data_IF_632304650857
#
_entry.id   IF_632304650857
#
_cell.length_a   1.000
_cell.length_b   1.000
_cell.length_c   1.000
_cell.angle_alpha   90.00
_cell.angle_beta   90.00
_cell.angle_gamma   90.00
#
_symmetry.space_group_name_H-M   'P 1'
#
loop_
_entity.id
_entity.type
_entity.pdbx_description
1 polymer ?
#
# COMPACT_ATOMS: atom_id res chain seq x y z
N UNK A 1 -14.46 -6.22 -5.07
CA UNK A 1 -13.27 -5.52 -5.17
C UNK A 1 -12.78 -5.10 -6.57
N UNK A 2 -12.56 -6.16 -6.99
CA UNK A 2 -11.40 -6.06 -8.45
C UNK A 2 -12.49 -5.53 -9.64
N UNK A 3 -13.64 -5.90 -9.59
CA UNK A 3 -14.73 -5.18 -10.63
C UNK A 3 -15.10 -3.63 -10.64
N UNK A 4 -14.62 -2.87 -9.93
CA UNK A 4 -14.58 -1.82 -9.52
C UNK A 4 -13.29 -0.91 -10.21
N UNK A 5 -12.19 -1.32 -10.00
CA UNK A 5 -10.64 -1.20 -10.70
C UNK A 5 -11.12 -1.01 -12.10
N UNK A 6 -10.68 0.08 -12.42
CA UNK A 6 -10.26 0.24 -14.14
C UNK A 6 -8.61 0.16 -14.06
N UNK A 7 -8.31 -0.44 -15.84
CA UNK A 7 -7.03 -0.84 -16.04
C UNK A 7 -6.37 0.61 -16.54
N UNK A 8 -5.07 1.03 -16.54
CA UNK A 8 -4.32 2.55 -16.84
C UNK A 8 -4.94 3.59 -15.96
N UNK A 9 -2.91 4.07 -15.58
CA UNK A 9 -3.38 4.94 -14.86
C UNK A 9 -4.64 6.35 -14.97
N UNK A 10 -5.00 7.03 -15.92
CA UNK A 10 -5.80 7.80 -16.42
C UNK A 10 -6.99 7.33 -16.14
N UNK A 11 -7.49 5.83 -15.57
CA UNK A 11 -8.57 5.73 -14.75
C UNK A 11 -8.84 5.09 -13.24
N UNK A 12 -7.53 5.93 -12.58
CA UNK A 12 -7.44 5.43 -11.43
C UNK A 12 -8.57 6.56 -10.28
N UNK A 13 -8.93 5.61 -9.67
CA UNK A 13 -10.57 6.18 -9.22
C UNK A 13 -9.70 6.26 -7.18
N UNK A 14 -10.13 7.26 -6.23
CA UNK A 14 -10.25 7.44 -5.40
C UNK A 14 -10.26 6.51 -4.56
N UNK A 15 -10.01 5.95 -3.04
CA UNK A 15 -10.32 4.74 -2.26
C UNK A 15 -12.13 5.04 -1.73
N UNK A 16 -11.84 6.20 -1.40
CA UNK A 16 -13.21 6.76 -0.91
C UNK A 16 -14.58 6.37 -1.72
N UNK A 17 -14.27 6.45 -2.84
CA UNK A 17 -15.10 6.47 -4.75
C UNK A 17 -15.46 4.99 -4.49
N UNK A 18 -14.38 4.21 -4.28
CA UNK A 18 -14.48 2.68 -4.37
C UNK A 18 -15.16 2.26 -3.27
N UNK A 19 -15.20 2.72 -1.97
CA UNK A 19 -16.10 2.33 -0.84
C UNK A 19 -16.95 2.50 -1.10
N UNK A 20 -17.72 3.40 -1.83
CA UNK A 20 -18.91 4.27 -1.56
C UNK A 20 -19.89 3.25 -2.83
N UNK A 21 -18.97 2.85 -4.08
CA UNK A 21 -19.04 2.26 -5.19
C UNK A 21 -19.30 0.50 -4.51
N UNK A 22 -18.74 0.20 -3.56
CA UNK A 22 -18.81 -1.27 -3.43
C UNK A 22 -20.28 -1.39 -1.88
N UNK A 23 -20.28 -0.43 -1.63
CA UNK A 23 -20.96 -0.23 -0.24
C UNK A 23 -20.06 -0.60 1.14
N UNK A 24 -19.54 -0.39 0.83
CA UNK A 24 -18.39 -1.05 2.12
C UNK A 24 -18.02 0.57 3.24
N UNK A 25 -17.08 0.32 4.08
CA UNK A 25 -16.36 1.00 4.75
C UNK A 25 -14.84 0.80 3.97
N UNK A 26 -14.31 2.37 4.27
CA UNK A 26 -12.65 2.47 3.85
C UNK A 26 -12.27 1.91 4.72
N UNK A 27 -12.29 1.30 5.67
CA UNK A 27 -11.26 0.06 6.64
C UNK A 27 -11.73 -1.20 5.67
N UNK A 28 -12.75 -1.82 5.42
CA UNK A 28 -12.55 -3.18 4.43
C UNK A 28 -12.44 -2.15 3.09
N UNK A 29 -12.38 -1.85 2.66
CA UNK A 29 -11.91 -0.97 0.98
C UNK A 29 -10.33 -1.25 1.43
N UNK A 30 -9.52 -1.03 2.22
CA UNK A 30 -8.28 -0.99 2.42
C UNK A 30 -8.28 -2.55 2.18
N UNK A 31 -8.34 -3.38 3.85
CA UNK A 31 -8.11 -4.90 3.51
C UNK A 31 -8.67 -5.25 1.95
N UNK A 32 -9.11 -4.67 1.47
CA UNK A 32 -10.28 -5.88 -0.04
C UNK A 32 -8.79 -5.31 -1.22
N UNK A 33 -8.17 -4.22 -1.12
CA UNK A 33 -7.02 -3.64 -1.79
C UNK A 33 -5.96 -4.32 -1.85
N UNK A 34 -5.32 -4.72 -0.42
CA UNK A 34 -4.41 -5.29 0.25
C UNK A 34 -4.72 -6.84 0.01
N UNK A 35 -5.50 -7.41 -0.26
CA UNK A 35 -6.17 -8.97 -0.20
C UNK A 35 -5.57 -9.41 -1.40
N UNK A 36 -6.33 -8.52 -2.57
CA UNK A 36 -5.89 -8.70 -3.99
C UNK A 36 -4.92 -8.20 -4.26
N UNK A 37 -3.86 -7.32 -3.74
CA UNK A 37 -1.97 -7.47 -4.01
C UNK A 37 -1.79 -8.16 -3.20
N UNK A 38 -1.79 -9.06 -2.56
CA UNK A 38 -1.07 -10.10 -2.06
C UNK A 38 -1.53 -11.54 -2.94
N UNK A 39 -2.53 -11.33 -3.57
CA UNK A 39 -3.36 -12.24 -4.25
C UNK A 39 -2.86 -12.85 -6.08
N UNK A 40 -2.07 -11.29 -6.39
CA UNK A 40 -0.55 -10.99 -7.45
C UNK A 40 -1.73 -9.86 -8.48
N UNK A 41 -2.61 -9.55 -7.74
CA UNK A 41 -3.60 -8.29 -8.99
C UNK A 41 -2.51 -6.79 -8.46
N UNK A 42 -1.83 -6.92 -9.98
CA UNK A 42 -1.03 -5.66 -10.46
C UNK A 42 -1.66 -3.98 -10.45
N UNK A 43 -2.18 -3.93 -8.88
CA UNK A 43 -3.23 -2.88 -8.33
C UNK A 43 -2.05 -1.52 -7.96
N UNK A 44 -1.78 -0.74 -8.46
CA UNK A 44 -0.88 0.62 -8.20
C UNK A 44 -1.61 2.22 -8.12
N UNK A 45 -0.73 2.45 -6.77
CA UNK A 45 -1.52 3.75 -6.35
C UNK A 45 -0.14 4.68 -6.04
N UNK A 46 0.10 5.48 -6.83
CA UNK A 46 1.14 6.39 -7.44
C UNK A 46 1.44 7.19 -6.36
N UNK A 47 0.99 7.11 -4.99
CA UNK A 47 0.67 8.56 -4.67
C UNK A 47 0.63 9.98 -5.20
N UNK A 48 0.09 10.49 -6.00
CA UNK A 48 -0.19 11.60 -6.67
C UNK A 48 -1.90 11.81 -6.09
N UNK A 49 -2.19 10.90 -5.40
CA UNK A 49 -3.82 11.58 -5.37
C UNK A 49 -5.03 10.75 -6.09
N UNK A 50 -4.50 10.48 -7.15
CA UNK A 50 -5.63 9.76 -7.93
C UNK A 50 -6.10 8.76 -7.65
N UNK A 51 -5.71 7.88 -6.63
CA UNK A 51 -6.65 6.81 -6.12
C UNK A 51 -5.68 5.79 -7.10
N UNK A 52 -6.27 4.05 -7.24
CA UNK A 52 -6.23 3.49 -7.15
C UNK A 52 -6.74 2.56 -8.44
N UNK A 53 -5.79 1.59 -9.75
CA UNK A 53 -6.17 1.12 -10.96
C UNK A 53 -4.91 -0.32 -11.29
N UNK A 54 -5.50 -0.78 -11.94
CA UNK A 54 -5.16 -1.98 -12.57
C UNK A 54 -4.09 -1.18 -13.88
N UNK A 55 -2.26 -1.18 -13.19
CA UNK A 55 -1.83 -1.40 -14.10
C UNK A 55 -1.39 -2.07 -15.24
N UNK A 56 -1.52 -1.36 -16.60
CA UNK A 56 -1.14 -2.37 -17.84
C UNK A 56 0.58 -1.33 -18.43
N UNK A 57 0.89 -0.92 -17.57
CA UNK A 57 2.17 -0.44 -18.11
C UNK A 57 3.39 -1.10 -17.16
N UNK A 58 4.24 -1.52 -17.86
CA UNK A 58 5.91 -1.79 -16.86
C UNK A 58 6.03 -0.29 -16.10
N UNK A 59 5.57 0.54 -16.22
CA UNK A 59 6.67 2.09 -15.92
C UNK A 59 5.41 1.90 -14.27
N UNK A 60 4.11 2.01 -14.36
CA UNK A 60 3.63 2.07 -12.88
C UNK A 60 3.69 0.81 -12.16
N UNK A 61 4.14 -0.66 -12.58
CA UNK A 61 4.66 -0.96 -12.14
C UNK A 61 5.87 -1.05 -11.15
N UNK A 62 6.81 -0.44 -11.83
CA UNK A 62 8.43 -0.38 -11.25
C UNK A 62 8.59 1.28 -10.54
N UNK A 63 7.55 2.08 -10.38
CA UNK A 63 6.89 3.24 -9.75
C UNK A 63 6.40 2.94 -8.25
N UNK A 64 5.44 1.37 -8.23
CA UNK A 64 4.71 0.67 -7.14
C UNK A 64 5.84 0.05 -6.46
N UNK A 65 6.73 -0.57 -7.02
CA UNK A 65 7.64 -1.54 -6.73
C UNK A 65 8.52 -0.74 -5.90
N UNK A 66 8.94 0.59 -6.63
CA UNK A 66 9.77 1.56 -5.44
C UNK A 66 8.95 2.33 -4.77
N UNK A 67 7.81 2.77 -5.16
CA UNK A 67 7.33 2.82 -3.28
C UNK A 67 7.17 2.04 -2.11
N UNK A 68 6.90 0.68 -2.64
CA UNK A 68 6.56 -0.19 -1.64
C UNK A 68 7.79 -0.54 -0.82
N UNK A 69 8.75 -0.21 -1.66
CA UNK A 69 10.58 -0.85 -1.34
C UNK A 69 10.55 0.69 -0.48
N UNK A 70 10.31 1.95 -0.68
CA UNK A 70 10.79 2.89 0.15
C UNK A 70 10.22 2.35 1.07
N UNK A 71 8.66 2.56 1.58
CA UNK A 71 8.06 2.70 2.67
C UNK A 71 8.33 0.91 3.63
N UNK A 72 9.37 -0.01 3.03
CA UNK A 72 9.34 -0.76 3.85
C UNK A 72 10.80 -0.72 4.17
N UNK A 73 11.72 0.17 3.26
CA UNK A 73 13.33 0.52 4.13
C UNK A 73 13.19 1.49 5.02
N UNK A 74 12.14 2.53 5.25
CA UNK A 74 11.40 3.65 6.45
C UNK A 74 10.89 2.67 7.87
N UNK A 75 10.12 1.50 7.69
CA UNK A 75 9.68 0.38 8.32
C UNK A 75 11.27 -0.63 9.46
N UNK A 76 12.30 -0.76 8.10
CA UNK A 76 13.33 -1.36 8.77
C UNK A 76 14.45 -0.50 9.65
N UNK A 77 14.53 0.76 8.99
CA UNK A 77 15.15 1.98 10.05
C UNK A 77 14.64 1.98 10.93
N UNK A 78 13.28 2.43 11.41
CA UNK A 78 12.37 2.69 12.67
C UNK A 78 12.82 1.41 13.62
N UNK A 79 12.85 -0.21 12.84
CA UNK A 79 13.01 -1.23 13.74
C UNK A 79 14.52 -1.37 14.53
N UNK A 80 15.56 -0.56 13.47
CA UNK A 80 17.07 -1.01 14.12
C UNK A 80 16.89 0.21 15.72
N UNK A 81 16.05 1.09 15.36
CA UNK A 81 16.12 2.19 16.42
C UNK A 81 15.44 1.44 18.24
N UNK A 82 14.18 0.79 17.42
CA UNK A 82 13.29 0.15 18.47
C UNK A 82 14.58 -0.77 18.99
N UNK A 83 14.81 -1.78 18.68
CA UNK A 83 15.56 -2.82 18.60
C UNK A 83 17.25 -1.80 19.77
N UNK A 84 18.19 -0.92 19.24
CA UNK A 84 18.68 -0.09 20.28
C UNK A 84 17.95 -0.04 21.23
N UNK A 85 16.81 0.98 21.49
CA UNK A 85 15.84 1.13 22.74
C UNK A 85 16.05 0.16 23.56
N UNK A 86 15.18 -1.46 23.31
CA UNK A 86 14.95 -2.08 24.05
C UNK A 86 16.44 -2.89 25.10
N UNK A 87 17.61 -2.81 23.87
CA UNK A 87 18.58 -3.32 24.72
C UNK A 87 19.49 -2.41 25.65
N UNK A 88 19.42 -1.21 25.32
CA UNK A 88 19.45 0.00 26.33
C UNK A 88 18.69 -0.10 27.60
N UNK A 89 17.28 -0.45 27.58
CA UNK A 89 16.46 -1.22 28.90
C UNK A 89 16.86 -2.33 29.61
N UNK A 90 17.25 -2.98 28.41
CA UNK A 90 17.64 -4.73 29.33
C UNK A 90 19.05 -4.46 30.44
N UNK A 91 19.82 -3.54 30.08
CA UNK A 91 21.07 -3.10 30.52
C UNK A 91 20.91 -2.16 31.90
N UNK A 92 19.84 -1.44 32.03
CA UNK A 92 19.36 -0.75 32.97
C UNK A 92 19.11 -1.57 34.32
N UNK A 93 17.93 -2.72 33.68
CA UNK A 93 17.60 -3.72 34.59
C UNK A 93 18.61 -4.90 35.32
N UNK A 94 19.54 -4.98 34.49
CA UNK A 94 20.51 -5.96 35.09
C UNK A 94 21.74 -5.08 35.95
#
# INVERSE_FOLDING_TARGET
MLQYLKTGRENAIPRSELAKMAGVSDRMMRQSIEDLRNAGYPICNLQDGKGYFLADDPQDLKAQMAINKSRAMSILVQQKHLKRKLKDIDKEES
#
